data_IF_770367690237
#
_entry.id   IF_770367690237
#
_cell.length_a   1.000
_cell.length_b   1.000
_cell.length_c   1.000
_cell.angle_alpha   90.00
_cell.angle_beta   90.00
_cell.angle_gamma   90.00
#
_symmetry.space_group_name_H-M   'P 1'
#
loop_
_entity.id
_entity.type
_entity.pdbx_description
1 polymer ?
#
# COMPACT_ATOMS: atom_id res chain seq x y z
N UNK A 1 -9.69 -7.04 -31.57
CA UNK A 1 -9.12 -6.99 -30.02
C UNK A 1 -11.04 -5.79 -29.63
N UNK A 2 -11.46 -6.24 -28.58
CA UNK A 2 -12.26 -5.16 -28.14
C UNK A 2 -11.47 -4.70 -27.75
N UNK A 3 -11.98 -3.08 -27.61
CA UNK A 3 -11.77 -1.72 -26.99
C UNK A 3 -11.51 -2.06 -25.57
N UNK A 4 -10.62 -1.61 -24.75
CA UNK A 4 -10.17 -1.84 -23.52
C UNK A 4 -10.30 -0.13 -22.84
N UNK A 5 -10.82 -0.28 -21.81
CA UNK A 5 -10.98 0.79 -20.94
C UNK A 5 -9.77 1.02 -19.47
N UNK A 6 -9.32 1.45 -19.41
CA UNK A 6 -7.85 1.99 -18.84
C UNK A 6 -8.34 3.11 -17.69
N UNK A 7 -8.17 2.63 -16.39
CA UNK A 7 -8.68 3.66 -15.53
C UNK A 7 -7.73 3.22 -14.17
N UNK A 8 -7.32 4.80 -13.41
CA UNK A 8 -6.45 4.87 -12.77
C UNK A 8 -7.67 5.38 -11.58
N UNK A 9 -7.69 5.47 -10.30
CA UNK A 9 -8.00 6.00 -9.54
C UNK A 9 -6.90 5.97 -8.14
N UNK A 10 -5.69 5.10 -8.00
CA UNK A 10 -4.74 5.48 -7.19
C UNK A 10 -3.76 6.47 -7.29
N UNK A 11 -4.19 7.54 -7.30
CA UNK A 11 -3.71 8.92 -7.14
C UNK A 11 -4.27 9.36 -8.19
N UNK A 12 -3.71 10.61 -8.91
CA UNK A 12 -4.51 11.32 -10.04
C UNK A 12 -5.24 10.25 -10.87
N UNK A 13 -6.42 10.92 -11.23
CA UNK A 13 -7.63 10.27 -11.73
C UNK A 13 -7.16 10.09 -13.55
N UNK A 14 -7.29 8.88 -14.00
CA UNK A 14 -6.91 8.99 -15.26
C UNK A 14 -7.51 8.01 -16.01
N UNK A 15 -8.28 8.02 -17.47
CA UNK A 15 -9.45 7.56 -18.43
C UNK A 15 -8.66 7.52 -19.52
N UNK A 16 -8.17 6.43 -20.23
CA UNK A 16 -8.14 6.15 -21.62
C UNK A 16 -8.86 4.71 -22.13
N UNK A 17 -9.24 5.10 -23.25
CA UNK A 17 -10.13 4.51 -24.17
C UNK A 17 -9.03 3.80 -25.38
N UNK A 18 -8.70 2.47 -25.67
CA UNK A 18 -7.69 2.26 -26.32
C UNK A 18 -6.12 2.70 -26.30
N UNK A 19 -5.95 3.17 -25.12
CA UNK A 19 -4.30 3.96 -24.76
C UNK A 19 -4.73 5.62 -24.80
N UNK A 20 -5.93 6.24 -25.79
CA UNK A 20 -6.23 7.11 -25.90
C UNK A 20 -6.75 7.87 -24.66
N UNK A 21 -6.30 9.15 -24.35
CA UNK A 21 -6.99 9.83 -22.95
C UNK A 21 -8.37 10.38 -23.62
N UNK A 22 -9.51 10.36 -22.58
CA UNK A 22 -10.91 10.37 -23.27
C UNK A 22 -10.83 11.63 -22.08
N UNK A 23 -10.32 12.94 -23.45
CA UNK A 23 -10.39 14.28 -23.18
C UNK A 23 -11.51 15.24 -22.66
N UNK A 24 -13.36 14.22 -23.36
CA UNK A 24 -14.16 15.08 -22.88
C UNK A 24 -14.73 14.83 -21.65
N UNK A 25 -13.88 13.86 -20.92
CA UNK A 25 -14.09 12.86 -19.68
C UNK A 25 -13.64 14.49 -18.42
N UNK A 26 -13.81 15.47 -18.61
CA UNK A 26 -13.35 16.21 -18.20
C UNK A 26 -14.20 16.85 -16.92
N UNK A 27 -15.46 16.54 -16.55
CA UNK A 27 -16.53 17.08 -15.34
C UNK A 27 -15.65 16.44 -14.30
N UNK A 28 -15.62 17.17 -13.27
CA UNK A 28 -15.11 16.19 -12.02
C UNK A 28 -16.13 15.35 -11.58
N UNK A 29 -17.51 16.08 -11.78
CA UNK A 29 -18.52 15.42 -11.02
C UNK A 29 -18.99 13.97 -12.11
N UNK A 30 -18.75 13.99 -13.62
CA UNK A 30 -18.20 12.73 -14.10
C UNK A 30 -17.47 11.83 -13.73
N UNK A 31 -16.30 12.31 -13.36
CA UNK A 31 -15.25 11.62 -12.82
C UNK A 31 -15.57 10.82 -11.54
N UNK A 32 -16.14 11.79 -10.83
CA UNK A 32 -16.68 11.33 -9.34
C UNK A 32 -17.57 10.32 -9.47
N UNK A 33 -18.55 10.25 -10.40
CA UNK A 33 -19.60 9.21 -10.42
C UNK A 33 -18.83 7.99 -11.27
N UNK A 34 -18.20 8.10 -12.24
CA UNK A 34 -17.65 7.09 -12.80
C UNK A 34 -16.56 6.07 -11.71
N UNK A 35 -15.67 7.12 -10.75
CA UNK A 35 -15.02 6.21 -9.95
C UNK A 35 -15.85 5.77 -9.12
N UNK A 36 -16.75 6.17 -8.40
CA UNK A 36 -17.50 5.90 -7.14
C UNK A 36 -18.19 4.23 -8.17
N UNK A 37 -18.67 4.46 -9.46
CA UNK A 37 -19.24 3.14 -9.86
C UNK A 37 -18.21 1.79 -10.08
N UNK A 38 -16.93 2.15 -9.93
CA UNK A 38 -16.08 1.61 -10.16
C UNK A 38 -15.34 0.91 -8.69
N UNK A 39 -15.59 1.38 -8.22
CA UNK A 39 -15.14 1.66 -6.77
C UNK A 39 -16.11 0.15 -6.05
N UNK A 40 -17.39 0.75 -5.97
CA UNK A 40 -18.45 -0.46 -6.38
C UNK A 40 -18.95 -1.28 -7.34
N UNK A 41 -18.18 -1.67 -8.05
CA UNK A 41 -18.20 -2.43 -9.06
C UNK A 41 -19.74 -3.71 -9.20
N UNK A 42 -19.21 -3.82 -7.94
CA UNK A 42 -20.04 -5.54 -7.57
C UNK A 42 -21.21 -5.09 -7.13
N UNK A 43 -21.89 -3.98 -6.78
CA UNK A 43 -23.28 -3.39 -6.13
C UNK A 43 -23.91 -2.93 -7.62
N UNK A 44 -24.92 -3.53 -7.33
CA UNK A 44 -26.55 -2.84 -8.36
C UNK A 44 -26.89 -1.40 -7.27
N UNK A 45 -26.55 -0.22 -7.99
CA UNK A 45 -26.94 0.86 -7.20
C UNK A 45 -28.38 1.36 -7.79
N UNK A 46 -29.08 2.10 -6.85
CA UNK A 46 -30.58 2.76 -7.01
C UNK A 46 -30.15 4.09 -7.33
N UNK A 47 -30.86 4.50 -8.99
CA UNK A 47 -31.00 6.05 -9.19
C UNK A 47 -31.17 6.86 -8.44
N UNK A 48 -32.14 6.63 -7.54
CA UNK A 48 -32.32 7.16 -6.33
C UNK A 48 -31.29 7.72 -5.28
N UNK A 49 -30.27 6.54 -5.22
CA UNK A 49 -29.45 6.41 -4.01
C UNK A 49 -28.32 7.47 -4.52
N UNK A 50 -27.91 6.94 -5.78
CA UNK A 50 -26.90 8.09 -6.40
C UNK A 50 -27.24 9.33 -6.77
N UNK A 51 -28.55 9.63 -6.97
CA UNK A 51 -29.30 11.24 -6.99
C UNK A 51 -28.64 12.46 -5.82
N UNK A 52 -29.21 11.23 -4.64
CA UNK A 52 -29.13 11.98 -3.30
C UNK A 52 -27.24 11.84 -2.74
N UNK A 53 -26.71 10.87 -3.07
CA UNK A 53 -25.29 11.01 -2.79
C UNK A 53 -24.42 11.95 -3.64
N UNK A 54 -24.94 12.59 -4.94
CA UNK A 54 -24.03 13.10 -5.53
C UNK A 54 -24.51 14.33 -5.61
N UNK A 55 -25.80 14.66 -5.24
CA UNK A 55 -26.63 15.91 -5.16
C UNK A 55 -27.52 15.90 -4.03
N UNK A 56 -26.60 16.39 -2.57
CA UNK A 56 -27.36 15.93 -1.12
C UNK A 56 -28.01 17.59 -1.12
N UNK A 57 -27.99 18.82 -1.61
CA UNK A 57 -28.10 20.27 -1.57
C UNK A 57 -29.34 19.89 -2.34
N UNK A 58 -30.03 19.66 -3.38
CA UNK A 58 -31.37 19.59 -4.42
C UNK A 58 -32.27 19.08 -3.61
N UNK A 59 -33.67 19.29 -4.18
CA UNK A 59 -34.71 18.83 -4.14
C UNK A 59 -34.51 17.43 -4.87
N UNK A 60 -35.31 16.28 -4.11
CA UNK A 60 -35.30 14.93 -5.49
C UNK A 60 -36.15 15.26 -6.36
N UNK A 61 -37.05 16.23 -7.25
CA UNK A 61 -36.91 16.01 -8.62
C UNK A 61 -35.51 16.50 -9.31
N UNK A 62 -34.51 17.58 -8.55
CA UNK A 62 -33.90 18.45 -9.22
C UNK A 62 -32.28 17.13 -9.15
N UNK A 63 -32.42 16.77 -8.29
CA UNK A 63 -31.67 15.43 -7.92
C UNK A 63 -31.26 14.35 -8.91
N UNK A 64 -32.86 14.18 -9.60
CA UNK A 64 -32.82 12.74 -10.53
C UNK A 64 -32.87 13.92 -11.76
N UNK A 65 -33.27 14.82 -12.13
CA UNK A 65 -32.86 15.32 -13.41
C UNK A 65 -31.52 15.64 -13.30
N UNK A 66 -30.20 16.00 -12.47
CA UNK A 66 -28.79 16.46 -12.32
C UNK A 66 -28.35 14.76 -12.79
N UNK A 67 -28.67 13.64 -12.05
CA UNK A 67 -28.21 12.29 -12.91
C UNK A 67 -28.50 11.84 -13.71
N UNK A 68 -30.03 12.48 -14.29
CA UNK A 68 -30.22 12.22 -15.76
C UNK A 68 -29.11 12.63 -16.88
N UNK A 69 -28.79 14.01 -16.57
CA UNK A 69 -28.02 14.46 -17.38
C UNK A 69 -26.59 14.52 -17.21
N UNK A 70 -26.19 13.85 -16.07
CA UNK A 70 -24.54 13.20 -15.58
C UNK A 70 -24.25 12.25 -16.50
N UNK A 71 -25.28 11.06 -16.47
CA UNK A 71 -25.55 10.10 -17.73
C UNK A 71 -25.91 9.81 -18.69
N UNK A 72 -26.24 11.44 -19.22
CA UNK A 72 -26.29 11.78 -20.73
C UNK A 72 -25.07 11.88 -21.24
N UNK A 73 -23.86 12.70 -20.01
CA UNK A 73 -23.02 13.27 -20.72
C UNK A 73 -21.88 12.38 -20.83
N UNK A 74 -21.88 11.47 -19.41
CA UNK A 74 -21.35 10.09 -18.84
C UNK A 74 -21.68 9.35 -20.93
N UNK A 75 -22.49 9.08 -21.02
CA UNK A 75 -22.80 8.46 -22.39
C UNK A 75 -22.56 9.06 -23.82
N UNK A 76 -22.12 10.12 -23.86
CA UNK A 76 -21.59 11.23 -25.02
C UNK A 76 -20.21 11.18 -24.74
N UNK A 77 -19.37 10.73 -23.60
CA UNK A 77 -17.93 11.01 -23.12
C UNK A 77 -17.09 9.49 -23.43
N UNK A 78 -18.19 8.19 -22.93
CA UNK A 78 -17.60 7.39 -22.74
C UNK A 78 -17.90 6.26 -24.15
N UNK A 79 -17.03 6.13 -24.52
CA UNK A 79 -17.60 5.26 -26.20
C UNK A 79 -18.28 3.61 -25.83
N UNK A 80 -19.16 3.49 -26.31
CA UNK A 80 -20.03 1.88 -26.43
C UNK A 80 -20.11 1.92 -24.57
N UNK A 81 -20.93 2.78 -24.19
CA UNK A 81 -21.05 3.00 -22.61
C UNK A 81 -21.86 1.71 -22.07
N UNK A 82 -22.58 0.76 -22.89
CA UNK A 82 -23.15 0.04 -22.56
C UNK A 82 -22.59 -1.40 -22.35
N UNK A 83 -21.26 -1.40 -22.81
CA UNK A 83 -20.56 -2.59 -22.24
C UNK A 83 -19.70 -2.61 -21.14
N UNK A 84 -19.67 -1.20 -20.74
CA UNK A 84 -19.13 -1.15 -19.32
C UNK A 84 -20.92 -1.04 -18.20
N UNK A 85 -21.38 -0.24 -18.23
CA UNK A 85 -22.80 0.18 -17.72
C UNK A 85 -23.85 -0.90 -18.14
N UNK A 86 -24.50 -1.43 -16.68
CA UNK A 86 -26.09 -1.83 -17.16
C UNK A 86 -26.81 -0.41 -16.57
N UNK A 87 -27.49 0.39 -17.40
CA UNK A 87 -28.22 1.68 -17.20
C UNK A 87 -29.40 0.53 -17.22
N UNK A 88 -30.19 0.85 -16.20
CA UNK A 88 -32.01 0.62 -16.24
C UNK A 88 -32.64 1.70 -15.96
N UNK A 89 -33.81 1.13 -16.10
CA UNK A 89 -34.90 2.63 -15.51
C UNK A 89 -34.83 3.27 -14.13
N UNK A 90 -34.32 2.16 -13.32
CA UNK A 90 -34.60 2.68 -11.73
C UNK A 90 -32.95 2.61 -11.23
N UNK A 91 -31.89 1.32 -11.67
CA UNK A 91 -30.60 1.09 -11.24
C UNK A 91 -29.41 1.16 -12.08
N UNK A 92 -28.34 0.99 -11.58
CA UNK A 92 -26.95 1.44 -12.50
C UNK A 92 -26.41 0.37 -12.24
N UNK A 93 -25.44 -0.37 -12.67
CA UNK A 93 -24.38 -0.91 -12.70
C UNK A 93 -22.94 -1.35 -13.52
N UNK A 94 -21.97 -1.43 -12.42
CA UNK A 94 -21.27 -1.95 -13.57
C UNK A 94 -21.13 -3.47 -13.77
N UNK A 95 -20.85 -3.81 -15.12
CA UNK A 95 -20.90 -4.98 -15.67
C UNK A 95 -19.84 -5.81 -15.50
N UNK A 96 -20.53 -6.67 -14.97
CA UNK A 96 -19.10 -7.87 -14.32
C UNK A 96 -18.13 -8.59 -15.81
N UNK A 97 -19.00 -8.68 -17.01
CA UNK A 97 -18.26 -8.87 -18.30
C UNK A 97 -17.66 -7.65 -19.31
N UNK A 98 -17.46 -6.40 -18.33
CA UNK A 98 -16.83 -5.12 -18.90
C UNK A 98 -15.53 -5.46 -18.95
N UNK A 99 -15.17 -4.88 -20.58
CA UNK A 99 -13.38 -5.23 -20.72
C UNK A 99 -12.57 -4.03 -20.70
N UNK A 100 -12.48 -3.53 -19.55
CA UNK A 100 -12.18 -2.52 -18.27
C UNK A 100 -11.04 -3.24 -18.01
N UNK A 101 -9.71 -2.21 -17.20
CA UNK A 101 -8.39 -2.65 -16.77
C UNK A 101 -9.18 -1.28 -15.78
N UNK A 102 -9.19 -1.53 -14.21
CA UNK A 102 -8.67 -0.55 -13.08
C UNK A 102 -7.81 -0.95 -12.24
N UNK A 103 -6.69 0.24 -11.60
CA UNK A 103 -5.97 -0.39 -10.68
C UNK A 103 -6.04 -0.44 -9.42
N UNK A 104 -7.34 0.03 -8.99
CA UNK A 104 -8.16 -1.05 -7.96
C UNK A 104 -8.11 -1.96 -7.86
N UNK A 105 -9.08 -2.44 -9.15
CA UNK A 105 -9.58 -4.05 -9.14
C UNK A 105 -7.96 -5.02 -9.46
N UNK A 106 -7.18 -4.89 -10.45
CA UNK A 106 -5.88 -4.98 -10.23
C UNK A 106 -4.84 -5.51 -9.28
N UNK A 107 -5.00 -4.17 -8.16
CA UNK A 107 -4.47 -4.22 -6.73
C UNK A 107 -5.35 -5.09 -5.73
N UNK A 108 -6.52 -5.01 -5.83
CA UNK A 108 -7.10 -6.46 -5.23
C UNK A 108 -7.00 -7.66 -5.56
N UNK A 109 -6.90 -7.99 -6.82
CA UNK A 109 -6.70 -9.37 -7.23
C UNK A 109 -5.46 -9.68 -7.27
N UNK A 110 -4.32 -8.91 -7.46
CA UNK A 110 -2.93 -9.54 -6.71
C UNK A 110 -2.74 -9.75 -5.76
N UNK A 111 -3.68 -8.85 -4.59
CA UNK A 111 -3.70 -9.25 -3.16
C UNK A 111 -4.53 -10.39 -2.78
N UNK A 112 -5.34 -10.68 -3.40
CA UNK A 112 -6.07 -12.04 -3.42
C UNK A 112 -5.27 -12.76 -3.76
N UNK A 113 -4.55 -13.00 -4.97
CA UNK A 113 -3.68 -13.88 -5.12
C UNK A 113 -2.25 -14.47 -4.44
N UNK A 114 -2.05 -13.95 -3.18
CA UNK A 114 -1.05 -14.10 -2.43
C UNK A 114 -1.25 -14.93 -1.04
N UNK A 115 -1.02 -16.12 -1.37
CA UNK A 115 -1.17 -17.39 -0.82
C UNK A 115 0.02 -17.20 0.39
N UNK A 116 0.08 -16.87 1.83
CA UNK A 116 0.69 -16.99 2.72
C UNK A 116 1.48 -18.22 2.94
N UNK A 117 0.87 -19.23 2.61
CA UNK A 117 1.34 -20.51 2.57
C UNK A 117 2.16 -21.33 1.49
N UNK A 118 2.50 -20.24 0.63
CA UNK A 118 3.17 -20.35 -0.51
C UNK A 118 4.26 -20.07 0.28
N UNK A 119 5.89 -20.34 -1.35
CA UNK A 119 7.03 -19.73 -0.85
C UNK A 119 7.21 -18.15 -0.62
N UNK A 120 8.09 -17.56 -0.08
CA UNK A 120 8.35 -16.10 0.00
C UNK A 120 8.39 -15.64 -1.80
N UNK A 121 8.79 -16.24 -2.46
CA UNK A 121 9.82 -16.10 -4.08
C UNK A 121 8.20 -16.01 -5.22
N UNK A 122 6.84 -16.58 -4.88
CA UNK A 122 6.14 -16.66 -5.15
C UNK A 122 5.35 -15.49 -4.91
N UNK A 123 5.21 -14.56 -3.40
CA UNK A 123 4.23 -13.73 -2.96
C UNK A 123 5.05 -12.20 -3.52
N UNK A 124 6.30 -12.53 -3.39
CA UNK A 124 6.77 -10.89 -3.42
C UNK A 124 6.40 -10.04 -4.96
N UNK A 125 6.60 -10.74 -5.85
CA UNK A 125 6.05 -10.19 -7.14
C UNK A 125 4.53 -9.75 -7.36
N UNK A 126 4.11 -10.39 -6.89
CA UNK A 126 2.55 -10.49 -6.49
C UNK A 126 2.55 -8.91 -5.56
N UNK A 127 3.24 -9.12 -4.67
CA UNK A 127 2.96 -7.62 -3.62
C UNK A 127 3.72 -6.20 -4.35
N UNK A 128 4.68 -6.62 -4.87
CA UNK A 128 5.76 -5.67 -5.82
C UNK A 128 4.65 -4.88 -6.97
N UNK A 129 4.25 -5.66 -7.59
CA UNK A 129 3.21 -5.67 -8.34
C UNK A 129 1.98 -4.70 -7.86
N UNK A 130 1.19 -4.92 -6.63
CA UNK A 130 0.07 -4.28 -6.50
C UNK A 130 0.61 -3.07 -5.86
N UNK A 131 1.37 -2.97 -5.27
CA UNK A 131 1.91 -1.76 -4.12
C UNK A 131 2.45 -1.00 -5.58
N UNK A 132 3.13 -1.02 -6.65
CA UNK A 132 3.75 -0.54 -7.85
C UNK A 132 2.19 0.32 -8.31
N UNK A 133 0.98 -0.02 -8.20
CA UNK A 133 -0.07 0.71 -8.86
C UNK A 133 -0.46 1.62 -7.44
N UNK A 134 -0.11 2.06 -6.51
CA UNK A 134 -0.74 2.91 -5.70
C UNK A 134 0.45 3.83 -5.71
N UNK A 135 0.10 5.12 -6.38
CA UNK A 135 0.69 6.00 -6.61
C UNK A 135 0.54 7.44 -6.58
N UNK A 136 -0.32 7.42 -5.24
CA UNK A 136 -0.97 8.47 -4.29
C UNK A 136 -2.60 8.00 -3.39
N UNK A 137 -2.67 8.81 -2.70
CA UNK A 137 -3.55 8.48 -2.13
C UNK A 137 -4.99 8.71 -3.35
N UNK A 138 -6.24 7.74 -3.00
CA UNK A 138 -7.29 8.03 -4.10
C UNK A 138 -7.65 8.93 -4.13
N UNK A 139 -8.12 9.47 -5.37
CA UNK A 139 -8.27 10.66 -5.78
C UNK A 139 -8.31 11.50 -5.18
N UNK A 140 -7.29 12.42 -5.20
CA UNK A 140 -6.72 13.23 -4.27
C UNK A 140 -6.97 14.86 -4.41
N UNK A 141 -7.25 14.77 -5.92
CA UNK A 141 -8.70 16.12 -6.23
C UNK A 141 -10.01 15.84 -5.94
N UNK A 142 -10.45 15.46 -5.52
CA UNK A 142 -11.27 15.05 -5.25
C UNK A 142 -12.01 15.13 -3.24
N UNK A 143 -13.13 15.28 -3.28
CA UNK A 143 -13.47 16.42 -1.85
C UNK A 143 -14.77 15.77 -1.40
N UNK A 144 -15.65 14.55 -2.31
CA UNK A 144 -16.89 14.75 -2.20
C UNK A 144 -16.52 13.52 -0.77
N UNK A 145 -17.80 13.74 0.32
CA UNK A 145 -17.34 13.12 1.80
C UNK A 145 -17.31 11.61 1.76
N UNK A 146 -18.54 11.21 0.36
CA UNK A 146 -18.01 9.40 0.32
C UNK A 146 -16.90 9.50 0.05
N UNK A 147 -16.03 10.13 -0.88
CA UNK A 147 -14.39 9.80 -0.84
C UNK A 147 -13.65 9.70 0.46
N UNK A 148 -14.11 10.39 1.29
CA UNK A 148 -12.63 10.23 2.63
C UNK A 148 -12.51 8.96 3.00
N UNK A 149 -13.70 8.06 3.60
CA UNK A 149 -14.12 6.76 3.92
C UNK A 149 -13.22 5.75 2.80
N UNK A 150 -13.28 5.75 1.65
CA UNK A 150 -12.79 5.11 0.76
C UNK A 150 -11.90 4.72 0.79
N UNK A 151 -10.93 6.43 0.83
CA UNK A 151 -9.84 6.84 0.72
C UNK A 151 -8.90 6.20 2.05
N UNK A 152 -9.35 6.20 3.22
CA UNK A 152 -9.19 5.62 4.26
C UNK A 152 -8.87 3.82 3.97
N UNK A 153 -9.86 3.31 3.60
CA UNK A 153 -10.05 2.01 3.61
C UNK A 153 -8.66 1.42 2.64
N UNK A 154 -8.49 2.56 1.04
CA UNK A 154 -7.81 1.87 0.77
C UNK A 154 -5.70 2.52 1.26
N UNK A 155 -6.12 3.00 1.73
CA UNK A 155 -4.32 3.68 2.30
C UNK A 155 -4.40 2.54 3.28
N UNK A 156 -5.50 1.96 4.20
CA UNK A 156 -5.58 0.59 4.78
C UNK A 156 -4.72 -0.41 4.01
N UNK A 157 -5.63 -0.67 3.06
CA UNK A 157 -5.10 -2.04 1.91
C UNK A 157 -3.82 -1.84 1.81
N UNK A 158 -3.12 -0.61 1.54
CA UNK A 158 -1.99 -0.55 1.39
C UNK A 158 -0.98 -0.65 2.10
N UNK A 159 -1.08 0.13 3.07
CA UNK A 159 -0.33 -0.64 4.62
C UNK A 159 -0.17 -1.95 4.97
N UNK A 160 -1.20 -2.52 4.27
CA UNK A 160 -1.25 -4.00 4.74
C UNK A 160 -0.46 -4.83 3.66
N UNK A 161 -0.61 -4.51 2.63
CA UNK A 161 0.42 -4.83 1.42
C UNK A 161 1.91 -4.57 1.56
N UNK A 162 2.09 -3.41 2.32
CA UNK A 162 3.65 -3.48 3.00
C UNK A 162 3.91 -4.20 3.91
N UNK A 163 2.89 -4.31 4.72
CA UNK A 163 3.32 -5.26 6.01
C UNK A 163 3.72 -6.33 5.51
N UNK A 164 3.19 -7.10 4.61
CA UNK A 164 3.43 -8.67 4.14
C UNK A 164 4.33 -8.42 3.23
N UNK A 165 4.89 -7.36 2.40
CA UNK A 165 6.27 -7.36 1.81
C UNK A 165 7.53 -7.28 2.48
N UNK A 166 7.04 -6.38 3.37
CA UNK A 166 8.35 -6.37 4.75
C UNK A 166 8.35 -7.81 4.95
N UNK A 167 7.46 -9.09 5.72
CA UNK A 167 7.59 -10.13 6.47
C UNK A 167 7.82 -10.97 5.00
N UNK A 168 7.85 -10.32 3.75
CA UNK A 168 8.05 -11.93 2.86
C UNK A 168 9.63 -11.54 2.35
N UNK A 169 10.20 -10.55 2.58
CA UNK A 169 11.82 -9.74 2.40
C UNK A 169 12.45 -10.20 2.89
N UNK A 170 11.86 -10.00 4.76
CA UNK A 170 13.02 -10.37 5.74
C UNK A 170 12.98 -11.98 5.59
N UNK A 171 12.05 -12.82 5.64
CA UNK A 171 12.35 -13.78 5.11
C UNK A 171 13.18 -14.24 4.27
N UNK A 172 13.15 -13.76 3.27
CA UNK A 172 14.33 -13.53 1.91
C UNK A 172 15.46 -13.27 2.08
N UNK A 173 15.45 -12.63 3.82
CA UNK A 173 16.80 -12.01 4.19
C UNK A 173 17.27 -10.73 3.67
N UNK A 174 16.16 -10.19 2.41
CA UNK A 174 16.60 -8.96 2.03
C UNK A 174 16.32 -7.53 2.72
N UNK A 175 17.11 -7.89 3.75
CA UNK A 175 17.20 -6.53 4.71
C UNK A 175 16.99 -5.36 4.62
N UNK A 176 17.44 -4.80 3.71
CA UNK A 176 17.57 -3.23 2.78
C UNK A 176 16.36 -3.40 2.07
N UNK A 177 15.82 -3.40 1.63
CA UNK A 177 14.39 -3.56 0.44
C UNK A 177 13.37 -3.36 2.08
N UNK A 178 13.83 -4.16 3.04
CA UNK A 178 12.54 -4.62 3.89
C UNK A 178 12.93 -3.22 4.67
N UNK A 179 13.77 -2.63 4.96
CA UNK A 179 14.28 -1.31 5.66
C UNK A 179 13.16 -0.26 5.00
N UNK A 180 13.51 -0.44 3.72
CA UNK A 180 13.31 0.51 2.71
C UNK A 180 11.14 0.87 3.16
N UNK A 181 11.12 -0.49 2.64
CA UNK A 181 9.27 -0.52 2.81
C UNK A 181 9.04 0.03 4.36
N UNK A 182 10.00 -0.53 5.79
CA UNK A 182 8.91 0.04 6.77
C UNK A 182 9.62 1.63 6.80
N UNK A 183 10.23 1.98 6.49
CA UNK A 183 10.88 3.20 5.85
C UNK A 183 9.58 4.44 5.60
N UNK A 184 8.58 3.75 4.60
CA UNK A 184 7.56 4.20 3.94
C UNK A 184 6.39 3.82 4.75
N UNK A 185 6.49 2.87 5.37
CA UNK A 185 5.34 2.83 6.25
C UNK A 185 5.04 3.85 7.21
N UNK A 186 6.23 4.12 8.14
CA UNK A 186 6.46 5.05 8.80
C UNK A 186 6.38 6.51 8.29
N UNK A 187 6.09 7.07 7.16
CA UNK A 187 5.82 8.30 6.96
C UNK A 187 4.05 8.07 6.27
N UNK A 188 3.55 7.10 6.19
CA UNK A 188 1.82 7.18 6.60
C UNK A 188 1.63 6.61 7.42
N UNK A 189 2.17 6.45 8.34
CA UNK A 189 1.82 6.29 9.65
C UNK A 189 3.19 6.38 10.92
N UNK A 190 3.49 7.58 11.27
CA UNK A 190 4.54 7.76 12.01
C UNK A 190 3.92 7.42 13.93
N UNK A 191 2.96 6.57 14.08
CA UNK A 191 2.76 6.61 15.38
C UNK A 191 2.24 4.96 15.40
N UNK A 192 2.79 4.41 14.65
CA UNK A 192 2.52 2.46 14.15
C UNK A 192 4.02 2.11 14.49
N UNK A 193 3.72 2.21 16.34
CA UNK A 193 4.50 1.42 17.02
C UNK A 193 5.28 0.20 16.59
N UNK A 194 4.20 -0.69 15.98
CA UNK A 194 4.81 -1.77 15.50
C UNK A 194 5.64 -1.95 14.44
N UNK A 195 5.98 -0.84 13.02
CA UNK A 195 6.65 -0.57 12.30
C UNK A 195 7.76 -0.15 12.53
N UNK A 196 8.13 0.80 13.89
CA UNK A 196 9.65 0.61 15.05
C UNK A 196 9.94 -0.47 15.06
N UNK A 197 9.15 -1.14 15.73
CA UNK A 197 10.08 -2.10 16.27
C UNK A 197 10.02 -3.08 15.10
N UNK A 198 9.78 -3.63 14.00
CA UNK A 198 9.99 -3.97 13.22
C UNK A 198 11.52 -3.83 12.17
N UNK A 199 11.16 -2.40 12.45
CA UNK A 199 12.59 -1.52 11.67
C UNK A 199 13.32 -1.50 12.40
N UNK A 200 13.76 -1.51 14.02
CA UNK A 200 15.17 -1.69 14.98
C UNK A 200 15.42 -3.31 14.74
N UNK A 201 14.28 -4.30 14.61
CA UNK A 201 14.64 -5.75 14.41
C UNK A 201 15.59 -5.91 12.92
N UNK A 202 14.67 -5.22 11.98
CA UNK A 202 15.80 -5.17 10.52
C UNK A 202 16.92 -4.39 10.81
N UNK A 203 17.20 -3.35 10.97
CA UNK A 203 18.60 -2.68 11.03
C UNK A 203 19.86 -4.08 11.97
N UNK A 204 19.04 -4.46 13.27
CA UNK A 204 19.98 -5.07 13.76
C UNK A 204 20.19 -6.34 12.73
N UNK A 205 18.90 -7.02 12.37
CA UNK A 205 20.00 -7.90 11.26
C UNK A 205 21.02 -7.99 10.47
N UNK A 206 20.59 -6.67 9.69
CA UNK A 206 21.33 -5.97 8.73
C UNK A 206 22.89 -5.49 9.30
N UNK A 207 22.89 -5.29 10.65
CA UNK A 207 24.55 -5.67 10.83
C UNK A 207 24.42 -4.07 11.41
N UNK A 208 23.78 -3.18 11.22
CA UNK A 208 23.55 -1.69 11.70
C UNK A 208 22.91 -1.51 12.71
N UNK A 209 23.32 -1.69 13.80
CA UNK A 209 22.76 -1.43 15.28
C UNK A 209 22.93 0.24 15.44
N UNK A 210 23.55 0.87 15.26
CA UNK A 210 23.31 2.32 15.61
C UNK A 210 22.16 2.94 15.26
N UNK A 211 21.88 1.99 13.56
CA UNK A 211 20.82 2.58 13.31
C UNK A 211 19.16 1.85 13.86
N UNK A 212 19.50 1.08 14.46
CA UNK A 212 18.41 0.48 15.26
C UNK A 212 18.00 1.18 16.84
N UNK A 213 19.38 1.75 17.43
CA UNK A 213 19.12 2.80 18.59
C UNK A 213 18.34 3.90 17.80
N UNK A 214 19.12 4.61 16.52
CA UNK A 214 18.70 5.93 16.42
C UNK A 214 16.95 5.83 15.88
N UNK A 215 16.29 4.53 15.57
CA UNK A 215 14.65 4.55 14.99
C UNK A 215 14.28 4.44 16.50
N UNK A 216 14.65 3.97 17.52
CA UNK A 216 14.36 3.97 18.77
C UNK A 216 13.56 4.73 19.76
N UNK A 217 14.77 5.87 19.32
CA UNK A 217 14.81 7.59 19.53
C UNK A 217 13.77 8.23 19.10
N UNK A 218 13.77 7.57 17.48
CA UNK A 218 12.74 8.95 16.59
C UNK A 218 11.12 8.19 17.35
N UNK A 219 10.90 7.05 17.46
CA UNK A 219 10.09 6.13 17.86
C UNK A 219 9.36 7.16 19.16
N UNK A 220 10.53 7.14 20.56
CA UNK A 220 10.03 7.57 21.58
C UNK A 220 9.56 9.70 21.28
N UNK A 221 10.92 9.53 20.44
CA UNK A 221 10.54 11.40 20.53
C UNK A 221 9.38 11.35 19.54
N UNK A 222 8.54 10.68 18.72
CA UNK A 222 7.26 10.95 17.83
C UNK A 222 6.05 10.71 19.29
N UNK A 223 6.00 9.13 19.68
CA UNK A 223 4.64 9.29 20.49
C UNK A 223 4.87 9.96 21.77
N UNK A 224 6.04 10.90 21.94
CA UNK A 224 5.81 11.57 23.22
C UNK A 224 5.09 13.16 22.77
N UNK A 225 5.28 13.39 21.58
CA UNK A 225 5.25 14.47 20.41
C UNK A 225 3.69 14.86 20.25
N UNK A 226 3.46 13.97 19.84
CA UNK A 226 2.02 13.74 19.13
C UNK A 226 0.75 13.27 20.20
N UNK A 227 1.29 12.22 21.46
CA UNK A 227 0.33 11.48 21.64
C UNK A 227 0.69 11.71 23.55
N UNK A 228 2.06 12.22 23.64
CA UNK A 228 2.54 12.58 25.45
C UNK A 228 2.44 11.17 26.10
N UNK A 229 2.90 9.72 25.13
CA UNK A 229 3.06 8.78 25.62
C UNK A 229 4.59 8.24 25.67
N UNK A 230 4.51 7.53 26.67
CA UNK A 230 6.10 6.39 26.24
C UNK A 230 6.15 5.58 25.34
N UNK A 231 6.97 4.72 25.12
CA UNK A 231 6.76 3.55 23.65
C UNK A 231 6.44 2.36 24.79
N UNK A 232 5.38 1.82 24.28
CA UNK A 232 4.79 0.84 24.95
C UNK A 232 5.74 -0.71 25.23
N UNK A 233 5.41 -1.35 26.48
CA UNK A 233 6.26 -2.36 26.76
C UNK A 233 7.27 -3.53 25.79
N UNK A 234 6.41 -3.91 24.72
CA UNK A 234 7.31 -4.34 23.59
C UNK A 234 8.49 -3.75 22.37
N UNK A 235 8.11 -2.74 22.67
CA UNK A 235 9.08 -1.72 21.69
C UNK A 235 10.37 -1.48 22.91
N UNK A 236 10.43 -1.56 24.09
CA UNK A 236 11.17 -1.26 25.44
C UNK A 236 11.91 -2.31 25.04
N UNK A 237 11.12 -3.80 25.11
CA UNK A 237 11.86 -5.26 25.37
C UNK A 237 12.81 -5.13 23.98
N UNK A 238 12.72 -4.39 23.16
CA UNK A 238 13.51 -5.05 21.90
C UNK A 238 14.45 -4.19 21.88
N UNK A 239 14.39 -2.54 22.06
CA UNK A 239 15.62 -1.81 22.61
C UNK A 239 16.35 -2.42 23.05
N UNK A 240 16.09 -2.99 24.65
CA UNK A 240 16.82 -3.85 26.05
C UNK A 240 17.64 -4.60 24.89
N UNK A 241 17.19 -6.06 24.70
CA UNK A 241 17.64 -6.63 23.87
C UNK A 241 19.05 -6.27 22.76
N UNK A 242 18.56 -4.95 22.36
CA UNK A 242 19.49 -4.63 21.25
C UNK A 242 21.05 -4.05 22.19
N UNK A 243 20.71 -3.11 23.49
CA UNK A 243 21.13 -2.92 24.49
C UNK A 243 22.35 -4.16 24.84
N UNK A 244 21.90 -5.31 25.33
CA UNK A 244 22.38 -6.61 25.96
C UNK A 244 23.18 -7.09 25.04
N UNK A 245 23.20 -7.01 23.64
CA UNK A 245 24.15 -7.64 22.11
C UNK A 245 25.03 -6.93 22.22
N UNK A 246 25.68 -5.43 22.61
CA UNK A 246 26.72 -4.42 23.63
C UNK A 246 27.76 -5.27 24.13
N UNK A 247 27.04 -5.97 25.20
CA UNK A 247 27.51 -6.12 26.27
C UNK A 247 28.48 -7.61 25.96
N UNK A 248 28.26 -7.93 25.33
CA UNK A 248 29.06 -9.70 25.14
C UNK A 248 30.75 -9.10 24.16
N UNK A 249 31.52 -9.24 24.84
CA UNK A 249 32.80 -8.82 24.74
C UNK A 249 33.66 -10.11 23.19
N UNK A 250 34.15 -9.84 22.48
CA UNK A 250 34.32 -10.56 21.59
C UNK A 250 35.35 -11.10 22.02
N UNK A 251 34.96 -12.60 22.19
CA UNK A 251 35.95 -13.95 22.87
C UNK A 251 37.16 -13.95 22.62
N UNK A 252 38.18 -13.79 22.99
CA UNK A 252 39.31 -13.89 22.42
C UNK A 252 39.97 -14.81 21.71
N UNK A 253 40.06 -14.75 20.63
CA UNK A 253 39.98 -15.98 19.65
C UNK A 253 41.42 -16.51 20.13
N UNK A 254 41.60 -18.15 20.77
CA UNK A 254 42.40 -18.85 20.57
C UNK A 254 43.61 -18.44 20.18
N UNK A 255 44.90 -17.97 20.16
CA UNK A 255 45.83 -17.45 19.39
C UNK A 255 46.42 -18.85 18.85
N UNK A 256 47.08 -19.81 18.22
CA UNK A 256 47.39 -20.70 17.98
C UNK A 256 48.93 -20.89 18.84
N UNK A 257 49.37 -21.53 19.96
CA UNK A 257 50.32 -21.67 20.43
C UNK A 257 51.20 -22.11 19.52
N UNK A 258 52.30 -21.61 18.80
CA UNK A 258 53.45 -21.74 17.72
C UNK A 258 54.46 -22.79 18.90
N UNK A 259 54.76 -23.62 18.62
CA UNK A 259 55.19 -24.69 19.44
C UNK A 259 56.47 -24.45 18.41
N UNK A 260 57.58 -23.81 19.36
CA UNK A 260 58.95 -23.64 19.11
C UNK A 260 60.00 -25.01 18.64
N UNK A 261 59.43 -25.80 17.84
CA UNK A 261 60.88 -26.94 17.55
C UNK A 261 62.18 -25.89 17.93
N UNK A 262 63.17 -26.22 18.97
CA UNK A 262 64.44 -26.39 18.96
C UNK A 262 64.90 -27.15 18.59
N UNK A 263 65.88 -27.56 17.35
CA UNK A 263 67.00 -28.04 16.69
C UNK A 263 68.13 -28.18 17.51
N UNK A 264 68.24 -29.33 18.40
CA UNK A 264 69.59 -29.16 18.66
C UNK A 264 71.25 -29.77 17.83
N UNK A 265 71.73 -28.92 17.38
CA UNK A 265 73.31 -29.19 16.68
C UNK A 265 73.77 -30.67 17.38
N UNK A 266 74.10 -31.17 16.57
CA UNK A 266 75.35 -32.32 16.67
C UNK A 266 76.36 -32.07 16.85
N UNK A 267 77.63 -32.82 16.95
CA UNK A 267 78.73 -32.72 17.41
C UNK A 267 79.36 -32.08 17.95
N UNK A 268 80.42 -32.66 19.39
CA UNK A 268 81.91 -33.82 18.28
C UNK A 268 82.43 -34.56 19.80
N UNK A 269 82.86 -35.93 19.70
CA UNK A 269 83.82 -36.56 19.25
C UNK A 269 83.86 -37.93 19.85
#
# INVERSE_FOLDING_TARGET
>A
MAATLRIQLLGEFRIQHDEQPLAEFNSPRLQSLLAYLILHRSVIHSRQHLAFLFWPDSSDSQARTNLRNALHQLRNSLPNIELYLQIESQTIAWRADAPYQADVAHFEDLIKQVDTTQPPALQRPLLEQALALYKGDLLPDFYEEWILQEREDWRQKYVGGLEMLVNVLEQQRDYRTAIDMCQRLLKFDPLLESSYTQLMRLHALNGDRAAALRVYHSCMTTLVRELGIEPGPTTQSVYEQLLKLEATPPSPSAAPTASVTSLLPFETS
#
